data_IF_903389496212
#
_entry.id   IF_903389496212
#
_cell.length_a   1.000
_cell.length_b   1.000
_cell.length_c   1.000
_cell.angle_alpha   90.00
_cell.angle_beta   90.00
_cell.angle_gamma   90.00
#
_symmetry.space_group_name_H-M   'P 1'
#
loop_
_entity.id
_entity.type
_entity.pdbx_description
1 polymer ?
#
# COMPACT_ATOMS: atom_id res chain seq x y z
N UNK A 1 17.59 -12.79 -11.71
CA UNK A 1 17.07 -11.86 -11.98
C UNK A 1 15.56 -12.21 -12.42
N UNK A 2 14.54 -11.48 -11.84
CA UNK A 2 13.05 -11.47 -12.39
C UNK A 2 13.06 -10.59 -13.49
N UNK A 3 12.64 -11.11 -14.78
CA UNK A 3 12.29 -10.61 -16.10
C UNK A 3 10.98 -9.74 -15.86
N UNK A 4 11.48 -8.79 -16.56
CA UNK A 4 10.48 -7.22 -16.49
C UNK A 4 8.79 -7.96 -17.40
N UNK A 5 8.68 -9.48 -17.86
CA UNK A 5 7.79 -9.53 -18.71
C UNK A 5 6.79 -11.20 -17.69
N UNK A 6 7.16 -11.27 -16.45
CA UNK A 6 6.85 -12.41 -15.81
C UNK A 6 5.08 -11.62 -15.27
N UNK A 7 4.02 -12.38 -15.55
CA UNK A 7 3.09 -12.01 -15.07
C UNK A 7 3.08 -12.27 -13.25
N UNK A 8 2.35 -11.16 -13.03
CA UNK A 8 2.58 -10.46 -11.32
C UNK A 8 1.43 -11.68 -10.54
N UNK A 9 2.11 -12.71 -10.20
CA UNK A 9 1.26 -13.56 -8.52
C UNK A 9 0.63 -12.14 -8.02
N UNK A 10 -0.66 -12.83 -8.43
CA UNK A 10 -1.47 -11.51 -7.74
C UNK A 10 -1.81 -12.25 -5.98
N UNK A 11 -1.72 -13.65 -6.01
CA UNK A 11 -1.81 -14.21 -4.42
C UNK A 11 -0.45 -13.34 -3.53
N UNK A 12 0.55 -12.71 -4.09
CA UNK A 12 1.83 -12.27 -3.67
C UNK A 12 1.98 -10.94 -3.88
N UNK A 13 0.81 -10.16 -4.27
CA UNK A 13 0.83 -8.49 -3.83
C UNK A 13 0.82 -8.50 -2.80
N UNK A 14 1.49 -7.59 -2.01
CA UNK A 14 1.44 -6.65 -1.03
C UNK A 14 0.39 -5.74 -0.79
N UNK A 15 -0.07 -5.20 0.16
CA UNK A 15 -0.99 -4.06 0.33
C UNK A 15 0.04 -2.82 0.98
N UNK A 16 0.67 -2.12 0.11
CA UNK A 16 0.59 -1.12 0.41
C UNK A 16 -0.50 0.43 0.84
N UNK A 17 -0.50 0.85 1.81
CA UNK A 17 -1.35 1.91 2.32
C UNK A 17 -0.20 3.26 2.30
N UNK A 18 -0.35 3.80 1.62
CA UNK A 18 0.24 5.23 0.95
C UNK A 18 -0.77 6.46 0.95
N UNK A 19 -0.01 7.42 1.55
CA UNK A 19 -0.63 8.92 1.18
C UNK A 19 0.28 9.94 0.20
N UNK A 20 -0.17 10.42 -0.83
CA UNK A 20 1.09 11.16 -1.53
C UNK A 20 0.73 12.71 -1.90
N UNK A 21 1.18 13.90 -1.93
CA UNK A 21 1.14 15.10 -2.07
C UNK A 21 1.89 15.88 -2.89
N UNK A 22 1.90 17.26 -2.95
CA UNK A 22 3.20 17.80 -4.08
C UNK A 22 4.67 17.68 -3.65
N UNK A 23 4.92 17.18 -2.20
CA UNK A 23 5.63 17.35 -1.48
C UNK A 23 6.66 15.78 -1.13
N UNK A 24 5.71 14.87 -1.09
CA UNK A 24 6.06 13.49 -0.66
C UNK A 24 5.26 12.84 -0.78
N UNK A 25 5.32 11.39 -0.57
CA UNK A 25 5.10 10.81 -0.93
C UNK A 25 5.11 9.39 0.92
N UNK A 26 4.14 9.13 1.78
CA UNK A 26 4.23 8.24 2.92
C UNK A 26 3.29 7.31 2.55
N UNK A 27 4.03 5.87 3.06
CA UNK A 27 3.72 4.35 2.71
C UNK A 27 3.85 3.29 4.10
N UNK A 28 3.12 2.77 4.19
CA UNK A 28 3.05 1.29 5.07
C UNK A 28 2.97 0.08 4.36
N UNK A 29 3.90 -0.57 4.11
CA UNK A 29 3.66 -1.83 3.78
C UNK A 29 3.35 -3.20 4.16
N UNK A 30 2.21 -3.56 4.11
CA UNK A 30 1.98 -4.56 5.10
C UNK A 30 2.10 -5.89 4.44
N UNK A 31 2.59 -7.31 4.78
CA UNK A 31 2.99 -8.43 4.61
C UNK A 31 1.15 -9.50 5.51
N UNK A 32 1.49 -10.63 5.32
CA UNK A 32 0.84 -11.70 5.97
C UNK A 32 0.87 -11.19 7.43
N UNK A 33 1.90 -11.23 7.86
CA UNK A 33 2.44 -10.69 9.07
C UNK A 33 2.20 -9.85 9.67
N UNK A 34 1.73 -8.57 9.25
CA UNK A 34 1.40 -7.54 9.45
C UNK A 34 2.45 -6.19 8.41
N UNK A 35 2.36 -4.89 9.17
CA UNK A 35 2.90 -3.78 8.83
C UNK A 35 4.61 -4.20 9.10
N UNK A 36 5.55 -4.20 7.63
CA UNK A 36 6.87 -4.37 7.54
C UNK A 36 7.82 -2.98 7.23
N UNK A 37 7.44 -2.57 6.65
CA UNK A 37 7.94 -0.65 6.55
C UNK A 37 7.17 0.17 6.64
N UNK A 38 7.27 1.17 7.20
CA UNK A 38 6.79 2.67 7.63
C UNK A 38 7.90 3.05 7.00
N UNK A 39 7.89 4.15 5.72
CA UNK A 39 8.61 5.03 5.12
C UNK A 39 7.95 6.42 4.57
N UNK A 40 8.69 7.28 4.70
CA UNK A 40 8.25 8.77 3.97
C UNK A 40 9.44 9.41 3.05
N UNK A 41 9.39 10.04 1.65
CA UNK A 41 10.18 10.26 1.61
C UNK A 41 9.62 11.63 0.13
N UNK A 42 10.27 12.48 0.08
CA UNK A 42 10.30 13.49 -0.86
C UNK A 42 10.36 12.98 -2.58
N UNK A 43 9.86 13.62 -3.46
CA UNK A 43 9.71 13.22 -4.50
C UNK A 43 11.30 13.43 -5.34
N UNK A 44 11.78 14.06 -4.66
CA UNK A 44 13.43 14.38 -5.16
C UNK A 44 13.91 13.31 -4.44
N UNK A 45 14.53 12.58 -3.38
CA UNK A 45 15.02 10.91 -3.02
C UNK A 45 14.67 9.90 -3.77
N UNK A 46 12.78 10.26 -4.34
CA UNK A 46 12.52 9.39 -4.69
C UNK A 46 13.33 9.45 -6.01
N UNK A 47 13.60 9.92 -7.13
CA UNK A 47 13.87 10.48 -8.20
C UNK A 47 15.15 9.29 -8.46
N UNK A 48 16.27 9.96 -7.47
CA UNK A 48 17.67 8.90 -6.67
C UNK A 48 17.06 7.25 -6.62
N UNK A 49 15.95 6.98 -6.16
CA UNK A 49 15.25 5.44 -6.32
C UNK A 49 14.57 5.34 -6.89
N UNK A 50 14.00 6.20 -8.06
CA UNK A 50 13.21 5.88 -9.30
C UNK A 50 12.64 4.11 -9.80
N UNK A 51 14.02 3.32 -9.50
CA UNK A 51 14.10 2.17 -10.15
C UNK A 51 12.88 1.05 -9.12
N UNK A 52 13.67 1.52 -8.27
CA UNK A 52 12.57 0.97 -7.04
C UNK A 52 10.99 0.93 -6.69
N UNK A 53 10.66 2.29 -6.85
CA UNK A 53 9.07 3.02 -7.03
C UNK A 53 8.67 2.18 -8.03
N UNK A 54 8.99 2.45 -9.04
CA UNK A 54 8.68 1.82 -10.30
C UNK A 54 8.62 0.32 -10.17
N UNK A 55 9.29 -0.42 -9.25
CA UNK A 55 9.17 -1.75 -8.67
C UNK A 55 7.76 -2.13 -8.12
N UNK A 56 8.29 -1.09 -6.84
CA UNK A 56 6.54 -0.88 -5.45
C UNK A 56 5.57 -0.87 -6.61
N UNK A 57 5.40 0.40 -7.42
CA UNK A 57 4.25 0.74 -8.02
C UNK A 57 3.75 -0.74 -8.96
N UNK A 58 4.35 -1.44 -9.37
CA UNK A 58 4.13 -2.51 -10.47
C UNK A 58 3.63 -3.74 -9.54
N UNK A 59 4.17 -4.15 -8.62
CA UNK A 59 4.21 -5.23 -7.93
C UNK A 59 3.16 -5.41 -6.69
N UNK A 60 2.61 -4.43 -6.42
CA UNK A 60 1.87 -3.94 -5.31
C UNK A 60 0.12 -3.57 -5.22
N UNK A 61 -0.47 -3.55 -4.34
CA UNK A 61 -2.12 -3.27 -4.03
C UNK A 61 -1.73 -1.79 -3.19
N UNK A 62 -2.20 -0.35 -3.87
CA UNK A 62 -1.71 0.38 -3.63
C UNK A 62 -2.99 1.20 -2.91
N UNK A 63 -2.98 1.52 -1.80
CA UNK A 63 -4.45 2.32 -1.28
C UNK A 63 -3.97 3.36 -0.46
N UNK A 64 -4.87 4.76 -1.15
CA UNK A 64 -4.57 5.82 -1.35
C UNK A 64 -5.89 6.32 -0.88
N UNK A 65 -5.59 7.37 0.06
CA UNK A 65 -6.82 8.18 0.65
C UNK A 65 -7.90 8.89 -0.14
N UNK A 66 -7.62 9.35 -1.41
CA UNK A 66 -8.31 10.43 -1.66
C UNK A 66 -8.21 10.05 -3.51
N UNK A 67 -8.44 10.82 -4.37
CA UNK A 67 -7.95 11.02 -5.56
C UNK A 67 -6.74 12.48 -5.83
N UNK A 68 -6.66 13.14 -5.10
CA UNK A 68 -6.15 13.96 -5.14
C UNK A 68 -4.20 13.19 -4.69
N UNK A 69 -4.32 12.31 -3.45
CA UNK A 69 -3.30 11.58 -3.38
C UNK A 69 -3.20 10.70 -4.61
N UNK A 70 -3.81 10.33 -5.43
CA UNK A 70 -3.81 9.43 -6.65
C UNK A 70 -2.87 10.48 -7.88
N UNK A 71 -3.62 11.20 -7.32
CA UNK A 71 -3.18 12.75 -8.75
C UNK A 71 -1.69 12.82 -8.61
N UNK A 72 -1.36 13.02 -7.36
CA UNK A 72 -0.21 13.63 -6.72
C UNK A 72 0.91 12.28 -7.16
N UNK A 73 0.97 11.14 -6.88
CA UNK A 73 1.72 10.14 -7.30
C UNK A 73 1.60 9.84 -8.22
N UNK A 74 0.45 10.13 -9.30
CA UNK A 74 0.46 10.00 -10.67
C UNK A 74 1.54 11.05 -11.29
N UNK A 75 1.63 12.23 -11.08
CA UNK A 75 1.87 12.47 -11.32
C UNK A 75 3.97 13.01 -11.68
N UNK A 76 4.17 12.82 -10.28
CA UNK A 76 5.53 12.46 -9.68
C UNK A 76 6.35 11.31 -10.38
N UNK A 77 5.90 10.01 -10.57
CA UNK A 77 6.35 9.11 -10.86
C UNK A 77 5.26 8.40 -11.86
N UNK A 78 4.75 7.36 -11.95
CA UNK A 78 3.80 6.70 -12.91
C UNK A 78 2.41 6.33 -12.09
N UNK A 79 1.28 6.19 -12.71
CA UNK A 79 -0.11 5.41 -11.91
C UNK A 79 0.65 3.77 -11.59
N UNK A 80 -0.16 3.89 -10.20
CA UNK A 80 0.32 2.21 -9.90
C UNK A 80 -0.51 1.10 -10.52
N UNK A 81 -0.12 0.09 -10.61
CA UNK A 81 -1.22 -0.75 -12.02
C UNK A 81 -2.27 -1.57 -11.11
N UNK A 82 -2.95 -0.85 -9.45
CA UNK A 82 -3.78 -1.74 -8.68
C UNK A 82 -3.99 -0.68 -7.69
N UNK A 83 -4.54 -0.05 -7.91
CA UNK A 83 -5.16 1.06 -6.76
C UNK A 83 -6.68 1.40 -6.33
N UNK A 84 -6.41 1.30 -4.93
CA UNK A 84 -7.77 1.31 -4.26
C UNK A 84 -7.82 2.59 -4.14
N UNK A 85 -9.27 3.69 -3.83
CA UNK A 85 -9.43 4.95 -3.13
C UNK A 85 -10.15 4.41 -1.89
N UNK A 86 -9.53 5.20 -0.59
CA UNK A 86 -10.03 4.08 0.62
C UNK A 86 -11.49 5.42 0.97
N UNK A 87 -11.34 6.53 0.34
CA UNK A 87 -12.69 7.97 0.55
C UNK A 87 -12.67 8.59 1.94
N UNK A 88 -11.11 8.30 2.28
CA UNK A 88 -10.59 8.57 3.80
C UNK A 88 -9.58 10.07 3.79
N UNK A 89 -9.89 10.75 3.43
CA UNK A 89 -9.13 11.71 3.52
C UNK A 89 -7.93 12.16 4.44
N UNK A 90 -7.02 12.30 4.53
CA UNK A 90 -5.80 12.26 5.81
C UNK A 90 -6.13 14.27 5.82
N UNK A 91 -6.18 14.29 6.88
CA UNK A 91 -6.61 15.61 8.02
C UNK A 91 -5.53 16.26 8.62
N UNK A 92 -4.48 16.67 8.10
CA UNK A 92 -3.37 17.54 8.11
C UNK A 92 -2.77 17.25 7.68
N UNK A 93 -1.09 17.06 7.93
CA UNK A 93 0.00 17.15 6.80
C UNK A 93 0.57 15.03 6.90
N UNK A 94 1.23 14.95 5.87
CA UNK A 94 1.78 13.45 5.78
C UNK A 94 2.72 13.38 6.63
N UNK A 95 3.34 14.22 7.25
CA UNK A 95 4.88 14.24 7.82
C UNK A 95 3.97 14.19 9.80
N UNK A 96 2.70 14.10 9.58
CA UNK A 96 1.74 14.11 11.31
C UNK A 96 1.52 12.44 11.25
N UNK A 97 2.29 11.77 12.47
CA UNK A 97 1.99 10.70 12.56
C UNK A 97 0.51 10.18 13.15
N UNK A 98 -0.06 11.06 13.75
CA UNK A 98 -1.27 10.87 14.04
C UNK A 98 -2.17 10.85 13.31
N UNK A 99 -1.90 11.85 12.46
CA UNK A 99 -3.15 11.90 11.58
C UNK A 99 -2.91 10.84 10.55
N UNK A 100 -1.94 10.45 10.15
CA UNK A 100 -1.67 8.80 9.09
C UNK A 100 -2.12 7.97 10.08
N UNK A 101 -1.70 7.66 10.97
CA UNK A 101 -2.27 6.52 12.13
C UNK A 101 -3.63 6.59 11.79
N UNK A 102 -4.43 7.36 12.36
CA UNK A 102 -5.90 7.58 12.11
C UNK A 102 -6.42 7.03 11.10
N UNK A 103 -5.81 7.47 9.72
CA UNK A 103 -5.77 6.71 7.88
C UNK A 103 -6.04 5.37 8.29
N UNK A 104 -4.24 4.70 8.84
CA UNK A 104 -4.27 3.52 8.69
C UNK A 104 -5.82 2.65 9.47
N UNK A 105 -5.63 3.21 10.84
CA UNK A 105 -6.85 2.43 11.76
C UNK A 105 -7.74 2.36 10.64
N UNK A 106 -8.45 3.17 9.89
CA UNK A 106 -9.69 3.08 9.02
C UNK A 106 -9.34 2.36 8.18
N UNK A 107 -8.37 2.26 7.32
CA UNK A 107 -8.28 1.46 6.21
C UNK A 107 -7.94 -0.07 6.88
N UNK A 108 -7.63 0.09 8.05
CA UNK A 108 -7.61 -1.62 8.77
C UNK A 108 -8.97 -1.69 9.22
N UNK A 109 -9.75 -1.40 10.13
CA UNK A 109 -11.41 -0.96 9.98
C UNK A 109 -12.14 -1.52 9.34
N UNK A 110 -11.44 -0.88 7.49
CA UNK A 110 -13.03 -1.23 6.69
C UNK A 110 -12.15 -2.66 5.96
N UNK A 111 -10.52 -2.62 6.41
CA UNK A 111 -10.12 -4.64 5.93
C UNK A 111 -10.63 -5.56 6.19
N UNK A 112 -11.11 -5.24 7.34
CA UNK A 112 -11.63 -6.36 8.48
C UNK A 112 -12.54 -6.55 8.18
N UNK A 113 -13.75 -5.65 7.41
CA UNK A 113 -14.98 -6.00 7.29
C UNK A 113 -15.39 -6.38 6.31
N UNK A 114 -14.33 -6.46 5.00
CA UNK A 114 -14.47 -7.08 3.94
C UNK A 114 -13.73 -7.93 3.75
N UNK A 115 -14.50 -9.17 4.12
CA UNK A 115 -14.31 -10.82 3.72
C UNK A 115 -13.34 -10.67 2.55
N UNK A 116 -13.37 -10.20 1.04
CA UNK A 116 -12.66 -11.05 0.14
C UNK A 116 -11.21 -9.88 0.36
N UNK A 117 -10.90 -9.01 0.79
CA UNK A 117 -9.99 -8.47 1.44
C UNK A 117 -9.41 -9.49 2.22
N UNK A 118 -9.88 -9.18 3.69
CA UNK A 118 -9.49 -10.34 4.65
C UNK A 118 -8.58 -11.91 4.34
N UNK A 119 -9.48 -12.27 3.12
CA UNK A 119 -9.04 -13.48 2.62
C UNK A 119 -7.76 -13.49 1.81
N UNK A 120 -7.27 -12.12 1.52
CA UNK A 120 -6.17 -11.65 0.52
C UNK A 120 -4.55 -11.28 1.81
N UNK A 121 -4.75 -10.36 2.87
CA UNK A 121 -3.59 -10.66 3.89
C UNK A 121 -3.68 -11.57 4.75
N UNK A 122 -5.20 -12.27 5.04
CA UNK A 122 -4.90 -13.02 5.94
C UNK A 122 -5.91 -14.31 5.48
N UNK A 123 -5.15 -14.83 4.53
CA UNK A 123 -5.11 -16.20 3.81
C UNK A 123 -5.62 -17.41 4.88
N UNK A 124 -6.71 -18.09 4.94
CA UNK A 124 -6.49 -18.85 6.24
C UNK A 124 -5.18 -20.21 5.69
N UNK A 125 -4.36 -19.74 6.54
CA UNK A 125 -3.14 -21.12 6.77
C UNK A 125 -3.88 -21.96 6.57
N UNK A 126 -3.97 -23.33 5.53
CA UNK A 126 -4.89 -24.46 5.41
C UNK A 126 -3.46 -25.00 7.07
N UNK A 127 -2.82 -24.98 7.46
CA UNK A 127 -1.85 -25.03 8.25
C UNK A 127 -2.57 -25.40 9.45
N UNK A 128 -3.38 -24.76 9.95
CA UNK A 128 -3.77 -24.35 11.24
C UNK A 128 -5.40 -25.79 11.81
N UNK A 129 -5.72 -25.68 10.54
CA UNK A 129 -7.15 -26.89 10.71
C UNK A 129 -6.59 -28.05 10.76
N UNK A 130 -5.65 -28.53 10.37
CA UNK A 130 -4.77 -30.03 10.38
C UNK A 130 -4.39 -30.74 11.69
N UNK A 131 -4.30 -29.23 12.39
CA UNK A 131 -3.51 -29.59 13.68
C UNK A 131 -4.07 -29.58 14.99
N UNK A 132 -5.49 -29.59 15.18
CA UNK A 132 -6.90 -29.69 16.18
C UNK A 132 -7.88 -30.63 15.38
N UNK A 133 -6.73 -31.68 14.14
CA UNK A 133 -8.06 -33.08 14.04
C UNK A 133 -7.80 -33.96 15.33
#
# INVERSE_FOLDING_TARGET
MASSTDPVDENRKQIVVAAADDMCLRTVFFSSLGAILDFQATWEELRDASSWLGFTLRWNRWWLPDSASHAALTRAAYAPNDVRIAHRPIIGTLSDDAAFRTYLMSVESTYRRDATISRVLFAMSDGFADAVA
#
